data_IF_001190324206
#
_entry.id   IF_001190324206
#
_cell.length_a   1.000
_cell.length_b   1.000
_cell.length_c   1.000
_cell.angle_alpha   90.00
_cell.angle_beta   90.00
_cell.angle_gamma   90.00
#
_symmetry.space_group_name_H-M   'P 1'
#
loop_
_entity.id
_entity.type
_entity.pdbx_description
1 polymer ?
#
# COMPACT_ATOMS: atom_id res chain seq x y z
N UNK A 1 -15.81 5.84 31.45
CA UNK A 1 -17.66 6.18 30.43
C UNK A 1 -16.64 5.28 28.99
N UNK A 2 -16.90 4.19 28.93
CA UNK A 2 -18.17 3.50 29.19
C UNK A 2 -17.49 2.04 29.90
N UNK A 3 -17.70 1.85 31.04
CA UNK A 3 -18.35 0.33 31.44
C UNK A 3 -19.61 -0.49 31.82
N UNK A 4 -20.01 -0.30 30.47
CA UNK A 4 -21.30 -0.91 30.62
C UNK A 4 -21.72 -2.20 30.06
N UNK A 5 -21.74 -2.81 31.23
CA UNK A 5 -21.98 -4.45 31.45
C UNK A 5 -22.14 -4.91 30.33
N UNK A 6 -21.17 -5.72 29.79
CA UNK A 6 -20.89 -6.72 28.36
C UNK A 6 -22.45 -7.54 28.72
N UNK A 7 -23.42 -8.01 27.87
CA UNK A 7 -24.45 -8.84 28.40
C UNK A 7 -23.60 -10.26 28.06
N UNK A 8 -22.87 -10.27 27.17
CA UNK A 8 -22.12 -11.49 26.46
C UNK A 8 -21.51 -12.14 27.78
N UNK A 9 -20.86 -11.53 29.13
CA UNK A 9 -20.00 -12.07 29.93
C UNK A 9 -21.14 -13.07 30.56
N UNK A 10 -22.08 -12.69 30.98
CA UNK A 10 -23.12 -13.82 31.69
C UNK A 10 -23.51 -14.95 30.29
N UNK A 11 -23.68 -14.93 29.28
CA UNK A 11 -24.00 -15.61 28.28
C UNK A 11 -22.56 -16.76 28.07
N UNK A 12 -21.32 -16.23 28.01
CA UNK A 12 -20.19 -16.98 28.22
C UNK A 12 -20.25 -17.84 29.86
N UNK A 13 -20.32 -17.34 30.41
CA UNK A 13 -20.31 -18.09 31.86
C UNK A 13 -21.26 -18.55 31.74
N UNK A 14 -22.25 -18.86 31.62
CA UNK A 14 -23.52 -20.09 31.39
C UNK A 14 -22.52 -20.85 30.55
N UNK A 15 -22.11 -20.82 29.63
CA UNK A 15 -21.82 -21.58 28.70
C UNK A 15 -19.93 -22.15 28.82
N UNK A 16 -19.81 -21.46 30.33
CA UNK A 16 -18.52 -22.15 31.03
C UNK A 16 -17.68 -21.60 29.89
N UNK A 17 -17.31 -20.74 29.36
CA UNK A 17 -16.26 -20.08 27.92
C UNK A 17 -15.64 -19.21 29.04
N UNK A 18 -14.23 -19.29 29.60
CA UNK A 18 -13.90 -18.42 30.41
C UNK A 18 -13.15 -17.07 29.31
N UNK A 19 -13.18 -16.09 30.38
CA UNK A 19 -13.38 -14.62 29.87
C UNK A 19 -12.08 -14.81 29.11
N UNK A 20 -11.89 -13.39 28.15
CA UNK A 20 -11.07 -13.50 27.04
C UNK A 20 -10.13 -13.17 27.69
N UNK A 21 -8.75 -13.83 28.03
CA UNK A 21 -7.66 -13.04 28.04
C UNK A 21 -6.77 -12.36 27.71
N UNK A 22 -6.61 -10.80 28.28
CA UNK A 22 -5.62 -10.01 27.25
C UNK A 22 -4.74 -10.54 26.47
N UNK A 23 -4.68 -9.53 25.55
CA UNK A 23 -5.43 -8.26 24.91
C UNK A 23 -6.53 -8.39 24.31
N UNK A 24 -7.42 -7.55 24.62
CA UNK A 24 -8.92 -7.96 24.26
C UNK A 24 -9.13 -7.43 22.81
N UNK A 25 -7.83 -6.38 22.04
CA UNK A 25 -7.81 -5.87 20.64
C UNK A 25 -6.47 -6.98 20.12
N UNK A 26 -6.93 -7.78 19.01
CA UNK A 26 -6.13 -8.88 18.70
C UNK A 26 -5.73 -8.29 17.27
N UNK A 27 -4.80 -7.10 16.83
CA UNK A 27 -4.79 -6.90 15.25
C UNK A 27 -4.04 -7.70 14.54
N UNK A 28 -3.53 -8.71 15.15
CA UNK A 28 -3.02 -9.64 14.01
C UNK A 28 -4.22 -11.01 13.16
N UNK A 29 -5.58 -10.59 13.97
CA UNK A 29 -6.68 -11.56 13.43
C UNK A 29 -6.73 -11.07 12.35
N UNK A 30 -6.69 -9.82 12.09
CA UNK A 30 -7.08 -9.19 10.51
C UNK A 30 -6.23 -9.44 9.73
N UNK A 31 -4.97 -10.06 9.78
CA UNK A 31 -3.86 -10.38 8.98
C UNK A 31 -3.39 -11.71 9.16
N UNK A 32 -4.37 -12.40 8.97
CA UNK A 32 -3.96 -13.50 8.69
C UNK A 32 -4.22 -14.31 7.79
N UNK A 33 -5.41 -13.71 6.68
CA UNK A 33 -5.61 -14.39 5.26
C UNK A 33 -5.32 -13.27 4.38
N UNK A 34 -4.82 -13.43 2.89
CA UNK A 34 -5.02 -12.35 2.10
C UNK A 34 -6.21 -11.74 2.08
N UNK A 35 -7.16 -12.85 2.17
CA UNK A 35 -8.90 -12.04 2.07
C UNK A 35 -8.86 -10.98 3.23
N UNK A 36 -8.68 -11.57 4.49
CA UNK A 36 -8.74 -10.72 5.57
C UNK A 36 -8.07 -8.89 5.70
N UNK A 37 -6.82 -9.50 4.92
CA UNK A 37 -5.59 -8.09 4.59
C UNK A 37 -6.39 -7.60 3.66
N UNK A 38 -7.36 -7.86 2.36
CA UNK A 38 -7.55 -6.98 1.84
C UNK A 38 -9.00 -6.25 2.14
N UNK A 39 -9.55 -7.14 2.78
CA UNK A 39 -10.84 -6.63 3.32
C UNK A 39 -10.94 -5.33 4.81
N UNK A 40 -9.55 -5.49 5.09
CA UNK A 40 -9.02 -4.45 6.09
C UNK A 40 -8.14 -3.30 5.77
N UNK A 41 -8.25 -3.14 4.26
CA UNK A 41 -6.60 -2.39 3.74
C UNK A 41 -7.54 -0.90 3.31
N UNK A 42 -6.93 0.33 3.90
CA UNK A 42 -7.20 1.59 3.92
C UNK A 42 -6.91 1.92 2.39
N UNK A 43 -5.22 2.07 2.25
CA UNK A 43 -5.24 2.44 0.82
C UNK A 43 -4.83 1.18 -0.48
N UNK A 44 -4.94 1.84 -1.21
CA UNK A 44 -4.81 0.98 -2.74
C UNK A 44 -4.08 2.16 -3.78
N UNK A 45 -2.75 1.58 -4.45
CA UNK A 45 -2.10 2.27 -5.32
C UNK A 45 -2.91 2.09 -6.81
N UNK A 46 -3.46 3.44 -7.04
CA UNK A 46 -3.83 3.25 -8.34
C UNK A 46 -2.80 3.47 -9.66
N UNK A 47 -2.22 3.38 -10.44
CA UNK A 47 -1.60 3.62 -11.55
C UNK A 47 -1.79 5.05 -11.91
N UNK A 48 -3.15 5.39 -12.44
CA UNK A 48 -3.53 6.63 -12.28
C UNK A 48 -2.56 7.91 -11.65
N UNK A 49 -2.60 7.25 -10.29
CA UNK A 49 -1.47 8.37 -9.63
C UNK A 49 -0.09 7.98 -9.28
N UNK A 50 0.28 7.32 -10.48
CA UNK A 50 1.59 7.45 -10.13
C UNK A 50 2.34 8.59 -11.72
N UNK A 51 3.35 9.54 -11.41
CA UNK A 51 3.94 10.16 -12.07
C UNK A 51 5.05 9.92 -12.30
N UNK A 52 5.94 9.69 -13.81
CA UNK A 52 7.38 8.81 -13.87
C UNK A 52 7.86 10.64 -14.05
N UNK A 53 8.50 11.01 -13.44
CA UNK A 53 9.55 11.58 -13.89
C UNK A 53 10.54 11.61 -14.89
N UNK A 54 11.24 12.42 -15.93
CA UNK A 54 12.08 12.05 -17.14
C UNK A 54 13.03 13.19 -17.18
N UNK A 55 14.54 12.79 -16.49
CA UNK A 55 15.28 13.70 -17.36
C UNK A 55 15.51 14.56 -18.35
N UNK A 56 15.57 15.56 -19.45
CA UNK A 56 16.10 16.08 -20.29
C UNK A 56 17.27 16.74 -20.07
N UNK A 57 18.25 16.58 -21.32
CA UNK A 57 19.21 16.90 -21.85
C UNK A 57 19.89 17.37 -22.73
N UNK A 58 19.99 18.89 -23.38
CA UNK A 58 19.88 19.18 -24.39
C UNK A 58 21.28 18.83 -25.14
N UNK A 59 21.52 19.10 -26.40
CA UNK A 59 22.84 18.81 -26.91
C UNK A 59 23.00 17.16 -27.01
N UNK A 60 21.77 15.90 -27.24
CA UNK A 60 22.25 14.55 -26.67
C UNK A 60 21.21 13.77 -27.88
N UNK A 61 21.92 13.28 -28.83
CA UNK A 61 21.32 12.24 -29.84
C UNK A 61 20.89 10.68 -29.60
N UNK A 62 21.35 10.28 -28.31
CA UNK A 62 20.88 8.88 -27.87
C UNK A 62 20.41 9.31 -26.20
N UNK A 63 19.74 8.19 -25.93
CA UNK A 63 19.67 8.30 -23.97
C UNK A 63 20.92 8.02 -23.81
N UNK A 64 21.49 8.33 -22.26
CA UNK A 64 22.70 8.79 -21.66
C UNK A 64 22.81 8.43 -20.63
N UNK A 65 23.29 7.47 -19.85
CA UNK A 65 23.25 6.80 -18.73
C UNK A 65 23.25 8.17 -17.42
N UNK A 66 22.99 7.98 -16.25
CA UNK A 66 23.19 9.46 -15.72
C UNK A 66 23.03 8.65 -14.02
N UNK A 67 25.02 9.27 -13.62
CA UNK A 67 25.59 8.32 -12.94
C UNK A 67 25.30 8.83 -11.83
N UNK A 68 24.30 9.67 -11.38
CA UNK A 68 23.89 9.96 -10.01
C UNK A 68 22.20 9.28 -9.51
N UNK A 69 21.97 8.58 -10.79
CA UNK A 69 20.45 7.62 -10.82
C UNK A 69 20.54 6.86 -11.91
N UNK A 70 21.60 5.22 -11.70
CA UNK A 70 22.51 5.12 -12.67
C UNK A 70 20.81 3.78 -13.22
N UNK A 71 19.53 3.79 -12.54
CA UNK A 71 18.78 3.29 -13.26
C UNK A 71 17.93 4.39 -14.20
N UNK A 72 18.07 5.63 -14.37
CA UNK A 72 17.53 6.74 -15.48
C UNK A 72 18.56 7.10 -16.31
N UNK A 73 18.07 7.03 -17.08
CA UNK A 73 18.96 8.07 -18.68
C UNK A 73 18.17 9.25 -18.97
N UNK A 74 19.35 10.13 -18.87
CA UNK A 74 18.68 11.46 -19.74
C UNK A 74 18.23 11.42 -21.62
N UNK A 75 16.95 11.87 -22.05
CA UNK A 75 16.53 12.05 -22.98
C UNK A 75 16.67 13.14 -23.87
N UNK A 76 16.72 13.67 -24.83
CA UNK A 76 16.36 14.53 -25.93
C UNK A 76 14.50 15.20 -26.00
N UNK A 77 14.59 16.41 -25.59
CA UNK A 77 13.17 16.64 -25.54
C UNK A 77 12.64 16.53 -26.57
N UNK A 78 12.95 16.15 -27.51
CA UNK A 78 11.98 15.47 -28.85
C UNK A 78 11.64 13.91 -28.72
N UNK A 79 12.24 13.22 -28.06
CA UNK A 79 12.29 11.95 -27.89
C UNK A 79 11.61 11.49 -26.72
N UNK A 80 11.27 12.18 -25.50
CA UNK A 80 10.44 12.53 -24.13
C UNK A 80 9.47 12.65 -24.81
N UNK A 81 8.82 13.49 -25.67
CA UNK A 81 7.51 13.85 -26.12
C UNK A 81 6.93 12.38 -26.63
N UNK A 82 7.49 11.88 -27.14
CA UNK A 82 6.87 10.48 -28.18
C UNK A 82 6.97 9.11 -27.45
N UNK A 83 7.13 9.06 -26.24
CA UNK A 83 7.06 7.83 -25.35
C UNK A 83 5.94 7.87 -25.05
N UNK A 84 5.25 6.50 -25.31
CA UNK A 84 3.83 6.16 -24.72
C UNK A 84 3.67 5.67 -23.56
N UNK A 85 2.49 6.68 -23.33
CA UNK A 85 2.27 6.07 -21.93
C UNK A 85 2.63 4.44 -21.49
N UNK A 86 3.35 3.70 -20.28
CA UNK A 86 3.47 2.54 -20.17
C UNK A 86 1.89 1.65 -20.58
N UNK A 87 2.19 0.81 -21.19
CA UNK A 87 0.75 -0.13 -21.58
C UNK A 87 0.25 -0.61 -20.01
N UNK A 88 -1.33 -0.74 -19.48
CA UNK A 88 -1.55 -0.94 -18.66
C UNK A 88 -1.27 -2.55 -18.07
#
# INVERSE_FOLDING_TARGET
MTDALRPADDFLSSRSVPAPQAPAVRPRRLRTTPAMRRLAREHVVDPAALILPVFVREGIDSPAPWRRCPASSSTRWTRCAARPPPAA
#
